data_IF_710804508449
#
_entry.id   IF_710804508449
#
_cell.length_a   1.000
_cell.length_b   1.000
_cell.length_c   1.000
_cell.angle_alpha   90.00
_cell.angle_beta   90.00
_cell.angle_gamma   90.00
#
_symmetry.space_group_name_H-M   'P 1'
#
loop_
_entity.id
_entity.type
_entity.pdbx_description
1 polymer ?
#
# COMPACT_ATOMS: atom_id res chain seq x y z
N UNK A 1 25.10 80.16 -12.22
CA UNK A 1 24.13 79.33 -12.87
C UNK A 1 24.94 77.75 -12.29
N UNK A 2 24.07 77.21 -11.64
CA UNK A 2 24.49 75.71 -10.12
C UNK A 2 23.10 75.29 -9.91
N UNK A 3 21.90 76.09 -9.36
CA UNK A 3 21.15 75.35 -8.99
C UNK A 3 20.14 74.64 -9.32
N UNK A 4 19.94 74.69 -10.63
CA UNK A 4 18.96 74.05 -11.43
C UNK A 4 19.88 72.50 -11.72
N UNK A 5 21.12 71.98 -11.72
CA UNK A 5 21.82 70.97 -11.60
C UNK A 5 21.77 70.10 -10.75
N UNK A 6 22.10 71.04 -9.32
CA UNK A 6 21.80 70.28 -7.95
C UNK A 6 20.08 69.63 -7.74
N UNK A 7 19.66 70.59 -8.00
CA UNK A 7 17.95 69.89 -7.91
C UNK A 7 17.43 68.96 -8.92
N UNK A 8 18.34 68.77 -10.08
CA UNK A 8 17.76 67.40 -11.26
C UNK A 8 18.63 66.60 -10.50
N UNK A 9 19.66 66.37 -9.50
CA UNK A 9 20.58 65.45 -9.67
C UNK A 9 19.69 64.76 -7.47
N UNK A 10 19.00 65.61 -7.08
CA UNK A 10 18.28 65.25 -5.63
C UNK A 10 17.29 64.47 -6.14
N UNK A 11 16.49 64.79 -7.15
CA UNK A 11 15.35 64.56 -7.60
C UNK A 11 15.65 63.01 -8.07
N UNK A 12 16.80 62.54 -8.74
CA UNK A 12 17.72 61.82 -9.25
C UNK A 12 17.63 60.35 -7.99
N UNK A 13 18.05 61.04 -7.41
CA UNK A 13 18.60 60.40 -6.05
C UNK A 13 16.97 60.16 -5.16
N UNK A 14 16.33 61.18 -5.03
CA UNK A 14 14.61 60.52 -4.66
C UNK A 14 14.32 59.33 -5.09
N UNK A 15 14.39 59.51 -6.55
CA UNK A 15 13.56 58.48 -7.56
C UNK A 15 13.90 56.93 -7.58
N UNK A 16 15.55 57.08 -7.33
CA UNK A 16 16.18 55.66 -7.25
C UNK A 16 15.75 55.04 -5.58
N UNK A 17 16.27 55.73 -4.83
CA UNK A 17 15.85 55.53 -3.20
C UNK A 17 14.19 54.97 -3.14
N UNK A 18 13.55 55.66 -3.98
CA UNK A 18 12.18 55.26 -3.91
C UNK A 18 11.51 53.99 -4.83
N UNK A 19 12.46 53.88 -5.83
CA UNK A 19 12.08 52.30 -6.56
C UNK A 19 13.46 51.39 -5.39
N UNK A 20 14.18 51.41 -4.78
CA UNK A 20 14.45 50.22 -4.09
C UNK A 20 13.73 49.92 -2.98
N UNK A 21 12.83 51.06 -2.34
CA UNK A 21 11.95 51.52 -1.44
C UNK A 21 11.20 50.07 -1.99
N UNK A 22 10.53 50.75 -2.71
CA UNK A 22 9.61 49.78 -3.17
C UNK A 22 9.90 47.90 -4.17
N UNK A 23 11.14 48.08 -4.17
CA UNK A 23 11.85 46.70 -4.29
C UNK A 23 11.75 45.91 -3.09
N UNK A 24 12.07 46.35 -2.32
CA UNK A 24 12.17 45.61 -1.14
C UNK A 24 10.75 45.62 -0.47
N UNK A 25 9.86 46.00 -0.80
CA UNK A 25 8.81 45.73 0.04
C UNK A 25 8.19 44.94 -0.77
N UNK A 26 8.18 44.87 -2.16
CA UNK A 26 7.56 44.11 -2.60
C UNK A 26 8.19 42.31 -2.83
N UNK A 27 9.71 42.25 -2.77
CA UNK A 27 10.21 41.21 -1.78
C UNK A 27 10.01 40.47 -0.91
N UNK A 28 9.74 41.17 0.22
CA UNK A 28 9.24 40.67 1.38
C UNK A 28 7.67 40.15 1.39
N UNK A 29 6.79 40.89 0.76
CA UNK A 29 5.40 40.68 0.09
C UNK A 29 5.81 39.08 -0.12
N UNK A 30 6.54 38.65 -0.76
CA UNK A 30 6.88 37.38 -1.82
C UNK A 30 7.36 36.19 -1.19
N UNK A 31 7.96 36.78 -0.54
CA UNK A 31 8.40 35.46 0.66
C UNK A 31 7.70 35.74 2.01
N UNK A 32 7.15 36.35 2.11
CA UNK A 32 5.79 36.30 3.39
C UNK A 32 5.22 35.21 2.89
N UNK A 33 4.49 35.56 1.59
CA UNK A 33 3.23 34.47 0.88
C UNK A 33 4.05 33.05 0.58
N UNK A 34 5.39 32.78 0.04
CA UNK A 34 5.65 31.18 0.31
C UNK A 34 5.71 30.82 1.33
N UNK A 35 6.15 31.48 2.91
CA UNK A 35 6.10 30.97 4.06
C UNK A 35 4.81 30.36 4.39
N UNK A 36 3.68 31.45 3.90
CA UNK A 36 2.39 30.67 4.42
C UNK A 36 2.49 29.75 3.49
N UNK A 37 2.14 29.70 2.22
CA UNK A 37 1.76 28.44 1.14
C UNK A 37 2.61 27.17 1.92
N UNK A 38 3.75 27.14 2.38
CA UNK A 38 4.33 26.10 2.74
C UNK A 38 4.02 25.91 3.97
N UNK A 39 3.75 26.36 5.12
CA UNK A 39 3.33 26.33 6.66
C UNK A 39 1.65 25.96 5.93
N UNK A 40 1.04 25.91 5.27
CA UNK A 40 -0.26 25.56 5.28
C UNK A 40 -0.48 23.87 4.54
N UNK A 41 0.69 23.90 3.11
CA UNK A 41 0.92 22.79 3.00
C UNK A 41 1.11 21.51 3.97
N UNK A 42 2.24 21.99 4.73
CA UNK A 42 2.94 21.13 5.90
C UNK A 42 1.75 20.47 6.84
N UNK A 43 0.83 21.51 6.87
CA UNK A 43 -0.11 21.01 7.89
C UNK A 43 -1.51 20.30 7.18
N UNK A 44 -1.82 20.57 6.06
CA UNK A 44 -2.59 19.56 5.30
C UNK A 44 -2.08 18.36 5.49
N UNK A 45 -0.64 18.20 4.64
CA UNK A 45 0.22 17.11 4.27
C UNK A 45 -0.29 16.09 5.91
N UNK A 46 0.28 16.70 6.90
CA UNK A 46 0.12 15.90 8.20
C UNK A 46 -1.33 15.70 8.61
N UNK A 47 -2.20 16.30 8.27
CA UNK A 47 -3.90 16.56 8.22
C UNK A 47 -3.92 15.07 7.58
N UNK A 48 -3.88 15.11 6.37
CA UNK A 48 -4.07 14.07 5.52
C UNK A 48 -3.57 12.60 5.83
N UNK A 49 -2.04 12.58 6.28
CA UNK A 49 -1.38 11.62 6.32
C UNK A 49 -1.96 10.83 7.65
N UNK A 50 -1.74 11.60 8.65
CA UNK A 50 -3.15 10.96 9.77
C UNK A 50 -4.37 10.57 9.92
N UNK A 51 -5.10 10.93 8.83
CA UNK A 51 -6.31 10.21 8.44
C UNK A 51 -5.87 9.10 7.78
N UNK A 52 -5.21 9.05 6.61
CA UNK A 52 -4.68 8.01 5.81
C UNK A 52 -4.47 6.57 7.09
N UNK A 53 -3.69 6.86 7.43
CA UNK A 53 -2.74 6.20 8.90
C UNK A 53 -3.77 5.39 10.24
N UNK A 54 -5.01 6.69 10.33
CA UNK A 54 -5.91 5.90 11.34
C UNK A 54 -6.92 4.90 10.64
N UNK A 55 -7.00 5.58 9.24
CA UNK A 55 -8.36 4.48 8.59
C UNK A 55 -7.17 3.59 8.01
N UNK A 56 -6.24 3.05 7.96
CA UNK A 56 -5.34 2.03 7.62
C UNK A 56 -5.35 0.82 8.75
N UNK A 57 -4.95 2.03 10.08
CA UNK A 57 -5.12 1.21 11.17
C UNK A 57 -6.62 0.87 11.65
N UNK A 58 -7.70 1.09 11.42
CA UNK A 58 -8.76 0.69 12.01
C UNK A 58 -9.26 -0.66 11.02
N UNK A 59 -8.92 -0.38 9.63
CA UNK A 59 -9.13 -1.61 8.75
C UNK A 59 -8.21 -2.99 9.06
N UNK A 60 -7.10 -2.42 9.72
CA UNK A 60 -6.25 -3.16 10.23
C UNK A 60 -6.58 -4.10 11.36
N UNK A 61 -6.90 -3.46 12.67
CA UNK A 61 -7.39 -3.75 13.69
C UNK A 61 -8.77 -4.53 13.30
N UNK A 62 -9.60 -3.92 12.42
CA UNK A 62 -10.86 -5.18 12.39
C UNK A 62 -10.66 -6.19 11.38
N UNK A 63 -9.54 -6.33 10.42
CA UNK A 63 -9.24 -7.62 9.81
C UNK A 63 -8.83 -8.67 11.12
N UNK A 64 -7.90 -7.95 12.15
CA UNK A 64 -7.18 -8.73 12.99
C UNK A 64 -8.10 -9.28 14.39
N UNK A 65 -9.29 -8.45 14.56
CA UNK A 65 -10.37 -8.66 15.45
C UNK A 65 -11.10 -9.92 15.17
N UNK A 66 -11.29 -10.01 13.72
CA UNK A 66 -12.26 -10.67 12.88
C UNK A 66 -11.31 -12.06 12.57
N UNK A 67 -9.84 -11.74 12.84
CA UNK A 67 -9.38 -13.09 13.29
C UNK A 67 -8.95 -13.96 14.19
N UNK A 68 -10.13 -14.48 15.36
CA UNK A 68 -9.43 -15.44 16.20
C UNK A 68 -8.49 -15.71 15.79
N UNK A 69 -7.42 -15.29 16.38
CA UNK A 69 -6.20 -16.16 16.37
C UNK A 69 -6.16 -17.57 16.93
N UNK A 70 -6.24 -18.53 15.85
CA UNK A 70 -6.02 -20.10 15.66
C UNK A 70 -4.93 -20.39 16.04
N UNK A 71 -4.34 -20.35 17.12
CA UNK A 71 -3.28 -20.96 17.57
C UNK A 71 -3.25 -22.54 17.46
N UNK A 72 -2.10 -23.15 16.78
CA UNK A 72 -2.31 -24.65 17.22
C UNK A 72 -1.20 -25.42 15.86
N UNK A 73 -1.70 -26.54 16.08
CA UNK A 73 -0.34 -27.04 14.87
C UNK A 73 -0.89 -27.31 13.56
N UNK A 74 -0.29 -26.81 12.46
CA UNK A 74 -0.56 -27.50 11.17
C UNK A 74 -0.52 -28.86 11.22
N UNK A 75 -1.51 -29.64 11.09
CA UNK A 75 -1.38 -31.21 11.16
C UNK A 75 -1.25 -31.88 9.47
N UNK A 76 -1.81 -30.81 8.16
CA UNK A 76 -1.66 -30.84 7.14
C UNK A 76 -2.49 -30.11 6.28
N UNK A 77 -1.59 -29.89 4.95
CA UNK A 77 -1.77 -28.69 4.03
C UNK A 77 -2.34 -29.96 2.27
N UNK A 78 -3.40 -29.72 1.97
CA UNK A 78 -3.92 -30.47 0.98
C UNK A 78 -3.92 -29.37 -0.33
N UNK A 79 -3.60 -29.72 -1.51
CA UNK A 79 -3.65 -28.63 -2.67
C UNK A 79 -4.55 -28.75 -3.45
N UNK A 80 -5.85 -28.53 -3.74
CA UNK A 80 -6.59 -28.66 -4.58
C UNK A 80 -6.18 -27.52 -5.42
N UNK A 81 -6.01 -28.16 -7.42
CA UNK A 81 -6.62 -27.51 -8.50
C UNK A 81 -7.86 -27.29 -8.47
N UNK A 82 -7.78 -25.70 -9.21
CA UNK A 82 -9.21 -25.74 -9.49
C UNK A 82 -9.52 -24.83 -11.16
N UNK A 83 -10.33 -25.12 -12.12
CA UNK A 83 -9.95 -24.56 -12.96
C UNK A 83 -11.11 -23.28 -13.25
N UNK A 84 -10.92 -21.85 -13.60
CA UNK A 84 -11.62 -21.07 -13.65
C UNK A 84 -12.40 -20.83 -15.17
N UNK A 85 -13.23 -20.46 -15.53
CA UNK A 85 -13.42 -19.38 -16.49
C UNK A 85 -13.62 -18.37 -17.08
N UNK A 86 -11.99 -18.41 -18.42
CA UNK A 86 -11.07 -16.84 -18.75
C UNK A 86 -12.16 -15.56 -18.74
N UNK A 87 -13.29 -15.66 -18.76
CA UNK A 87 -14.61 -14.55 -18.97
C UNK A 87 -15.32 -13.98 -17.99
N UNK A 88 -15.92 -14.88 -17.10
CA UNK A 88 -16.15 -14.87 -15.89
C UNK A 88 -16.17 -15.34 -14.57
N UNK A 89 -14.49 -16.16 -14.46
CA UNK A 89 -13.79 -16.76 -13.42
C UNK A 89 -14.49 -17.16 -12.19
N UNK A 90 -15.74 -17.79 -12.86
CA UNK A 90 -16.47 -18.93 -12.30
C UNK A 90 -16.09 -19.88 -12.12
N UNK A 91 -15.90 -21.01 -11.11
CA UNK A 91 -15.67 -22.20 -10.97
C UNK A 91 -16.05 -23.61 -12.07
N UNK A 92 -15.23 -23.88 -12.66
CA UNK A 92 -15.62 -25.06 -13.52
C UNK A 92 -15.08 -26.30 -13.30
N UNK A 93 -16.55 -27.24 -13.20
CA UNK A 93 -15.68 -29.01 -12.66
C UNK A 93 -15.18 -29.31 -14.21
N UNK A 94 -13.76 -29.86 -13.96
CA UNK A 94 -13.53 -30.56 -15.10
C UNK A 94 -14.34 -31.79 -15.17
N UNK A 95 -14.99 -32.48 -15.59
CA UNK A 95 -15.77 -34.20 -14.44
C UNK A 95 -14.70 -34.71 -15.72
N UNK A 96 -13.99 -34.66 -16.96
CA UNK A 96 -13.97 -35.60 -18.25
C UNK A 96 -13.21 -34.47 -18.43
N UNK A 97 -11.68 -34.76 -19.01
CA UNK A 97 -11.10 -33.75 -20.21
C UNK A 97 -11.66 -34.19 -21.60
N UNK A 98 -12.60 -33.18 -21.64
CA UNK A 98 -13.25 -32.48 -23.27
C UNK A 98 -12.35 -31.13 -23.15
N UNK A 99 -11.96 -31.03 -24.54
CA UNK A 99 -10.96 -30.01 -25.35
C UNK A 99 -11.61 -28.68 -25.37
N UNK A 100 -12.87 -28.98 -25.32
CA UNK A 100 -14.01 -27.64 -25.04
C UNK A 100 -14.33 -27.65 -23.81
N UNK A 101 -14.71 -26.75 -23.16
CA UNK A 101 -15.57 -26.45 -21.52
C UNK A 101 -16.35 -25.83 -22.26
N UNK A 102 -17.42 -25.25 -21.43
CA UNK A 102 -18.67 -24.66 -21.48
C UNK A 102 -18.98 -24.28 -20.00
N UNK A 103 -18.51 -22.86 -20.10
CA UNK A 103 -19.44 -22.30 -18.53
C UNK A 103 -20.71 -22.29 -17.95
N UNK A 104 -21.07 -23.00 -17.08
CA UNK A 104 -22.37 -23.27 -16.51
C UNK A 104 -23.22 -21.88 -16.54
N UNK A 105 -22.12 -20.51 -16.26
CA UNK A 105 -22.93 -18.91 -15.91
C UNK A 105 -22.87 -18.08 -16.82
N UNK A 106 -21.41 -18.24 -17.54
CA UNK A 106 -21.97 -17.24 -18.86
C UNK A 106 -22.47 -17.96 -20.17
N UNK A 107 -22.16 -19.29 -20.11
CA UNK A 107 -22.18 -20.32 -21.26
C UNK A 107 -21.30 -19.43 -21.97
N UNK A 108 -20.05 -19.67 -22.37
CA UNK A 108 -18.56 -19.57 -23.25
C UNK A 108 -18.55 -20.60 -23.27
N UNK A 109 -17.68 -20.70 -24.50
CA UNK A 109 -16.86 -22.36 -24.97
C UNK A 109 -15.44 -21.33 -25.09
N UNK A 110 -14.51 -22.36 -23.82
CA UNK A 110 -13.14 -22.20 -24.31
C UNK A 110 -12.23 -23.68 -24.33
N UNK A 111 -11.45 -22.94 -24.61
CA UNK A 111 -10.30 -24.81 -24.65
C UNK A 111 -9.36 -24.61 -23.06
N UNK A 112 -9.54 -25.95 -22.85
CA UNK A 112 -9.22 -26.52 -21.62
C UNK A 112 -7.54 -25.84 -21.11
N UNK A 113 -7.04 -25.43 -22.34
CA UNK A 113 -5.51 -24.78 -21.87
C UNK A 113 -5.26 -23.85 -21.39
N UNK A 114 -6.88 -23.08 -21.94
CA UNK A 114 -7.41 -21.12 -21.68
C UNK A 114 -7.89 -20.97 -20.62
N UNK A 115 -8.27 -22.02 -19.76
CA UNK A 115 -8.67 -22.12 -18.78
C UNK A 115 -7.75 -21.70 -17.87
N UNK A 116 -8.10 -20.28 -16.40
CA UNK A 116 -7.61 -19.68 -15.30
C UNK A 116 -7.16 -21.07 -14.47
N UNK A 117 -6.11 -21.66 -14.48
CA UNK A 117 -5.24 -22.44 -13.22
C UNK A 117 -5.39 -21.40 -12.02
N UNK A 118 -6.32 -22.11 -10.93
CA UNK A 118 -6.03 -21.60 -9.17
C UNK A 118 -6.11 -22.65 -8.45
N UNK A 119 -4.64 -22.59 -7.96
CA UNK A 119 -4.84 -23.60 -6.89
C UNK A 119 -5.03 -22.65 -5.61
N UNK A 120 -5.61 -23.80 -4.76
CA UNK A 120 -6.03 -23.63 -3.36
C UNK A 120 -5.22 -24.50 -2.78
N UNK A 121 -4.58 -24.21 -1.25
CA UNK A 121 -4.73 -25.11 -0.17
C UNK A 121 -5.89 -24.86 0.86
N UNK A 122 -5.99 -26.21 1.48
CA UNK A 122 -6.69 -26.90 2.38
C UNK A 122 -5.36 -26.56 3.32
N UNK A 123 -5.37 -25.88 4.63
CA UNK A 123 -4.66 -26.21 5.62
C UNK A 123 -5.44 -26.58 7.10
N UNK A 124 -5.04 -27.40 7.58
CA UNK A 124 -5.78 -28.11 8.57
C UNK A 124 -4.79 -27.64 9.87
N UNK A 125 -5.45 -26.78 10.95
CA UNK A 125 -4.89 -26.49 12.05
C UNK A 125 -5.38 -27.21 13.59
N UNK A 126 -4.69 -28.63 14.08
CA UNK A 126 -5.34 -28.35 15.14
C UNK A 126 -4.97 -27.36 16.40
N UNK A 127 -5.99 -26.90 16.97
CA UNK A 127 -5.49 -25.89 18.17
C UNK A 127 -5.24 -26.89 19.43
N UNK A 128 -4.32 -26.13 20.18
CA UNK A 128 -4.11 -26.69 21.86
C UNK A 128 -5.28 -27.56 22.29
N UNK A 129 -6.69 -27.06 22.12
CA UNK A 129 -7.80 -27.61 22.88
C UNK A 129 -8.30 -29.11 22.02
N UNK A 130 -7.39 -29.12 20.72
CA UNK A 130 -7.87 -30.77 20.30
C UNK A 130 -8.61 -30.61 18.67
N UNK A 131 -9.38 -29.01 18.57
CA UNK A 131 -9.78 -29.01 17.92
C UNK A 131 -9.47 -28.68 16.11
N UNK A 132 -10.11 -29.32 15.26
CA UNK A 132 -9.93 -29.17 14.11
C UNK A 132 -10.47 -28.03 12.97
N UNK A 133 -9.27 -26.86 12.97
CA UNK A 133 -10.05 -25.95 12.23
C UNK A 133 -9.22 -26.41 10.40
N UNK A 134 -10.25 -25.77 9.21
CA UNK A 134 -9.93 -26.09 8.39
C UNK A 134 -10.38 -24.95 7.62
N UNK A 135 -8.68 -24.34 7.24
CA UNK A 135 -9.01 -22.96 6.26
C UNK A 135 -8.80 -23.34 5.14
N UNK A 136 -9.07 -22.35 4.30
CA UNK A 136 -8.89 -22.38 2.77
C UNK A 136 -8.39 -21.17 2.25
N UNK A 137 -6.99 -21.51 1.63
CA UNK A 137 -6.38 -20.35 1.31
C UNK A 137 -6.26 -20.30 -0.15
N UNK A 138 -5.77 -19.40 -1.11
CA UNK A 138 -5.05 -19.80 -2.40
C UNK A 138 -3.73 -19.99 -1.81
N UNK A 139 -3.01 -20.26 -2.97
CA UNK A 139 -1.60 -21.15 -2.95
C UNK A 139 -0.29 -20.39 -3.05
N UNK A 140 -0.26 -19.31 -3.19
CA UNK A 140 0.11 -18.07 -3.19
C UNK A 140 0.59 -17.23 -2.44
N UNK A 141 -0.68 -17.25 -1.56
CA UNK A 141 -1.09 -16.45 0.03
C UNK A 141 -0.06 -17.45 0.56
N UNK A 142 -0.52 -18.66 0.97
CA UNK A 142 0.24 -19.73 1.42
C UNK A 142 1.61 -19.45 1.41
N UNK A 143 2.40 -19.31 0.00
CA UNK A 143 3.41 -19.51 -0.18
C UNK A 143 4.19 -18.73 0.73
N UNK A 144 3.73 -17.08 0.26
CA UNK A 144 4.52 -15.93 1.22
C UNK A 144 4.48 -16.24 2.28
N UNK A 145 3.42 -16.53 2.84
CA UNK A 145 3.54 -16.65 4.46
C UNK A 145 4.06 -17.34 5.01
N UNK A 146 4.69 -19.04 4.01
CA UNK A 146 5.89 -19.78 4.73
C UNK A 146 6.90 -19.24 4.42
N UNK A 147 7.20 -18.54 3.38
CA UNK A 147 8.57 -17.26 3.73
C UNK A 147 8.72 -16.29 4.58
N UNK A 148 7.56 -15.59 4.72
CA UNK A 148 7.85 -14.75 5.69
C UNK A 148 8.11 -15.54 7.14
N UNK A 149 7.22 -16.75 7.26
CA UNK A 149 7.72 -17.73 8.65
C UNK A 149 9.15 -18.00 8.62
N UNK A 150 9.65 -18.21 7.29
CA UNK A 150 10.74 -19.23 7.19
C UNK A 150 11.64 -18.17 7.55
N UNK A 151 11.75 -16.73 6.95
CA UNK A 151 12.65 -15.07 7.09
C UNK A 151 12.88 -14.93 8.71
N UNK A 152 11.77 -15.31 9.31
CA UNK A 152 11.69 -15.14 10.61
C UNK A 152 12.52 -15.74 11.69
N UNK A 153 11.92 -16.75 11.21
CA UNK A 153 12.84 -18.05 11.90
C UNK A 153 14.23 -17.89 11.65
N UNK A 154 14.82 -18.04 10.42
CA UNK A 154 16.37 -16.99 10.23
C UNK A 154 16.72 -15.89 10.83
N UNK A 155 15.54 -15.16 10.99
CA UNK A 155 16.55 -13.71 11.62
C UNK A 155 16.10 -13.99 13.32
N UNK A 156 15.69 -14.34 13.99
CA UNK A 156 15.46 -15.38 15.24
C UNK A 156 17.02 -15.82 15.74
N UNK A 157 17.30 -16.88 14.27
CA UNK A 157 17.92 -16.96 15.38
C UNK A 157 19.55 -16.36 15.48
N UNK A 158 19.61 -15.56 14.48
CA UNK A 158 20.99 -14.37 13.67
C UNK A 158 21.05 -13.84 15.51
N UNK A 159 19.81 -13.52 16.07
CA UNK A 159 19.75 -12.53 16.87
C UNK A 159 20.06 -12.98 18.32
N UNK A 160 19.90 -14.83 18.55
CA UNK A 160 20.68 -15.66 19.13
C UNK A 160 21.81 -15.64 19.86
N UNK A 161 22.47 -15.64 18.34
CA UNK A 161 23.84 -16.20 18.10
C UNK A 161 24.68 -14.76 18.50
N UNK A 162 23.84 -13.87 18.60
CA UNK A 162 24.93 -12.35 18.70
C UNK A 162 24.77 -12.21 20.22
N UNK A 163 24.44 -12.49 20.78
CA UNK A 163 24.55 -12.26 22.39
C UNK A 163 25.50 -13.19 23.33
N UNK A 164 26.47 -13.98 22.79
CA UNK A 164 27.36 -14.58 23.18
C UNK A 164 28.60 -14.35 22.48
N UNK A 165 29.17 -12.70 22.95
CA UNK A 165 30.71 -12.59 22.44
C UNK A 165 31.51 -11.44 23.53
#
# INVERSE_FOLDING_TARGET
>A
MNSSQEDALEACRLCRNKRDRDRRRNEHKSLQTHNFFYSLWILLGIWLTTILARYVSDKLMKILSITNNISGEVVSIIYDEHHKCPVCDWKVSMAVPQDIVKCSNCSAKFKVSKAKKQSMAKVQIKDNNGEMHKIKMFTNILSTLLNLMRLLKNISCQWTTSKFK
#
